data_IF_204895194043
#
_entry.id   IF_204895194043
#
_cell.length_a   1.000
_cell.length_b   1.000
_cell.length_c   1.000
_cell.angle_alpha   90.00
_cell.angle_beta   90.00
_cell.angle_gamma   90.00
#
_symmetry.space_group_name_H-M   'P 1'
#
loop_
_entity.id
_entity.type
_entity.pdbx_description
1 polymer ?
#
# COMPACT_ATOMS: atom_id res chain seq x y z
N UNK A 1 18.72 -8.12 26.94
CA UNK A 1 19.63 -8.21 25.77
C UNK A 1 19.21 -7.30 24.77
N UNK A 2 19.84 -5.92 24.91
CA UNK A 2 19.57 -4.74 24.44
C UNK A 2 20.60 -4.47 22.52
N UNK A 3 19.04 -4.59 21.71
CA UNK A 3 20.13 -4.37 20.57
C UNK A 3 20.31 -2.94 20.22
N UNK A 4 21.38 -2.53 19.71
CA UNK A 4 22.00 -1.17 19.83
C UNK A 4 21.01 -0.98 18.54
N UNK A 5 20.39 0.49 18.80
CA UNK A 5 19.47 1.47 17.95
C UNK A 5 20.90 2.01 16.99
N UNK A 6 21.27 1.56 15.71
CA UNK A 6 22.32 2.15 14.61
C UNK A 6 22.37 3.85 14.88
N UNK A 7 23.35 4.24 15.50
CA UNK A 7 23.65 5.61 15.64
C UNK A 7 23.41 6.49 14.00
N UNK A 8 22.55 7.22 13.51
CA UNK A 8 22.62 7.96 11.78
C UNK A 8 23.35 8.92 12.30
N UNK A 9 24.08 9.51 11.06
CA UNK A 9 24.64 10.90 11.01
C UNK A 9 23.25 11.92 10.59
N UNK A 10 23.65 13.23 11.30
CA UNK A 10 22.63 14.07 11.24
C UNK A 10 22.70 14.88 10.56
N UNK A 11 21.74 14.80 9.54
CA UNK A 11 21.05 15.60 8.21
C UNK A 11 20.32 14.92 7.68
N UNK A 12 20.67 13.55 7.17
CA UNK A 12 19.43 12.53 6.34
C UNK A 12 18.17 12.71 6.44
N UNK A 13 17.26 12.95 5.26
CA UNK A 13 15.97 12.62 5.69
C UNK A 13 15.48 10.82 5.25
N UNK A 14 14.34 10.56 6.48
CA UNK A 14 14.57 9.18 6.26
C UNK A 14 13.56 8.63 4.56
N UNK A 15 14.51 7.46 3.90
CA UNK A 15 13.94 7.13 2.69
C UNK A 15 12.66 6.68 2.83
N UNK A 16 11.72 6.99 1.96
CA UNK A 16 10.18 7.23 1.62
C UNK A 16 10.46 5.32 1.21
N UNK A 17 9.40 4.76 1.74
CA UNK A 17 9.38 3.39 1.25
C UNK A 17 7.56 3.49 0.64
N UNK A 18 7.27 3.26 -0.56
CA UNK A 18 5.91 3.04 -0.93
C UNK A 18 5.01 1.50 0.04
N UNK A 19 3.98 1.53 0.27
CA UNK A 19 3.35 0.33 0.46
C UNK A 19 1.85 0.40 -0.27
N UNK A 20 1.86 -0.48 -1.08
CA UNK A 20 0.39 -0.91 -1.77
C UNK A 20 -0.35 -1.50 -1.00
N UNK A 21 -1.40 -1.41 -1.33
CA UNK A 21 -2.59 -1.85 -0.21
C UNK A 21 -3.23 -3.23 -0.54
N UNK A 22 -2.85 -3.69 -1.85
CA UNK A 22 -3.47 -4.86 -2.45
C UNK A 22 -5.07 -4.75 -2.39
N UNK A 23 -4.98 -5.89 -2.97
CA UNK A 23 -6.55 -6.01 -2.96
C UNK A 23 -7.66 -5.72 -1.84
N UNK A 24 -8.65 -4.96 -2.09
CA UNK A 24 -9.24 -3.88 -1.52
C UNK A 24 -10.62 -4.44 -0.78
N UNK A 25 -10.57 -5.63 -0.74
CA UNK A 25 -11.35 -6.84 -0.07
C UNK A 25 -10.78 -7.49 0.71
N UNK A 26 -9.57 -7.88 0.83
CA UNK A 26 -8.75 -8.81 1.22
C UNK A 26 -7.94 -8.17 2.61
N UNK A 27 -7.25 -8.67 2.90
CA UNK A 27 -6.48 -8.25 4.29
C UNK A 27 -5.23 -7.06 4.04
N UNK A 28 -5.00 -7.07 3.15
CA UNK A 28 -4.12 -5.84 2.82
C UNK A 28 -4.02 -4.65 3.77
N UNK A 29 -5.18 -3.60 3.58
CA UNK A 29 -5.89 -2.64 4.24
C UNK A 29 -5.39 -3.06 5.62
N UNK A 30 -5.55 -3.74 6.25
CA UNK A 30 -5.21 -4.26 7.77
C UNK A 30 -4.07 -4.20 8.08
N UNK A 31 -3.36 -5.20 7.39
CA UNK A 31 -2.13 -4.92 7.11
C UNK A 31 -1.40 -3.76 7.51
N UNK A 32 -1.78 -2.95 6.29
CA UNK A 32 -1.35 -1.70 6.50
C UNK A 32 -1.42 -0.83 7.24
N UNK A 33 -2.45 -0.73 8.05
CA UNK A 33 -3.12 0.11 8.87
C UNK A 33 -2.22 -0.56 10.11
N UNK A 34 -2.09 -1.73 10.55
CA UNK A 34 -0.46 -2.44 11.83
C UNK A 34 0.82 -1.84 11.52
N UNK A 35 1.40 -1.12 10.36
CA UNK A 35 2.80 -0.74 10.00
C UNK A 35 3.30 0.65 11.23
N UNK A 36 1.89 1.10 11.96
CA UNK A 36 1.93 1.98 12.73
C UNK A 36 2.75 1.21 14.29
N UNK A 37 2.51 -0.17 14.60
CA UNK A 37 2.82 -0.30 15.78
C UNK A 37 4.22 -1.10 15.97
N UNK A 38 5.31 -0.42 14.86
CA UNK A 38 6.43 -0.71 14.93
C UNK A 38 7.32 0.55 14.72
N UNK A 39 8.54 1.36 15.36
CA UNK A 39 8.77 2.31 14.38
C UNK A 39 10.06 1.70 13.78
N UNK A 40 9.87 2.11 12.02
CA UNK A 40 10.88 2.06 11.00
C UNK A 40 11.89 2.42 10.98
N UNK A 41 13.23 2.39 10.59
CA UNK A 41 14.01 3.00 10.35
C UNK A 41 13.93 3.81 8.63
N UNK A 42 12.71 3.76 8.14
CA UNK A 42 11.92 4.41 6.95
C UNK A 42 10.76 5.16 7.48
N UNK A 43 10.05 6.20 6.65
CA UNK A 43 9.24 6.62 6.42
C UNK A 43 7.87 6.14 5.43
N UNK A 44 6.85 5.45 5.86
CA UNK A 44 6.42 4.78 5.17
C UNK A 44 4.93 4.98 4.41
N UNK A 45 4.83 4.88 3.32
CA UNK A 45 3.18 5.49 3.08
C UNK A 45 2.37 4.87 2.17
N UNK A 46 1.48 4.37 2.86
CA UNK A 46 0.22 3.77 1.81
C UNK A 46 -0.29 3.61 0.69
N UNK A 47 0.19 3.36 -0.56
CA UNK A 47 -0.85 3.55 -1.78
C UNK A 47 -2.57 2.62 -1.66
N UNK A 48 -3.40 3.51 -1.52
CA UNK A 48 -5.22 3.34 -0.98
C UNK A 48 -5.68 4.05 -1.69
N UNK A 49 -7.05 3.71 -1.66
CA UNK A 49 -8.16 4.79 -1.54
C UNK A 49 -8.46 4.57 0.28
N UNK A 50 -8.28 6.50 0.66
CA UNK A 50 -8.19 6.85 2.39
C UNK A 50 -8.93 6.73 2.62
N UNK A 51 -10.38 6.77 2.10
CA UNK A 51 -11.63 6.18 2.69
C UNK A 51 -12.31 4.86 3.06
N UNK A 52 -11.04 3.92 2.83
CA UNK A 52 -11.16 2.52 2.14
C UNK A 52 -10.45 2.35 3.94
N UNK A 53 -9.39 3.04 3.86
CA UNK A 53 -8.56 2.79 5.31
C UNK A 53 -9.39 3.26 6.21
N UNK A 54 -9.70 4.41 5.97
CA UNK A 54 -10.65 4.90 7.50
C UNK A 54 -11.51 4.08 7.44
N UNK A 55 -12.03 3.86 6.45
CA UNK A 55 -13.48 2.33 7.42
C UNK A 55 -12.85 1.78 7.86
N UNK A 56 -11.83 1.07 7.48
CA UNK A 56 -10.85 -0.42 7.83
C UNK A 56 -10.28 0.11 9.17
N UNK A 57 -9.93 1.11 9.41
CA UNK A 57 -9.61 1.99 11.17
C UNK A 57 -10.54 1.67 11.69
N UNK A 58 -11.62 2.42 11.30
CA UNK A 58 -12.97 1.84 12.10
C UNK A 58 -13.09 0.83 13.15
N UNK A 59 -13.17 0.27 11.76
CA UNK A 59 -14.17 -1.50 12.05
C UNK A 59 -13.03 -2.29 13.01
N UNK A 60 -11.62 -1.62 13.13
CA UNK A 60 -10.43 -2.34 14.49
C UNK A 60 -10.57 -1.75 15.21
N UNK A 61 -11.21 -0.78 15.70
CA UNK A 61 -11.40 -0.34 16.89
C UNK A 61 -11.22 1.43 17.08
N UNK A 62 -10.64 1.91 15.67
CA UNK A 62 -10.77 3.29 15.33
C UNK A 62 -9.28 4.18 16.03
N UNK A 63 -8.91 3.29 16.42
CA UNK A 63 -7.24 3.71 17.19
C UNK A 63 -6.32 4.04 16.50
N UNK A 64 -6.35 3.69 14.80
CA UNK A 64 -5.33 4.35 13.83
C UNK A 64 -5.64 5.26 13.18
N UNK A 65 -4.94 6.64 13.02
CA UNK A 65 -5.48 7.69 12.48
C UNK A 65 -4.74 7.39 11.28
N UNK A 66 -5.85 7.83 9.70
CA UNK A 66 -4.96 7.95 8.78
C UNK A 66 -5.39 9.28 8.07
N UNK A 67 -4.23 9.71 7.43
CA UNK A 67 -3.66 11.05 7.10
C UNK A 67 -3.15 11.30 5.88
N UNK A 68 -3.63 12.43 4.79
CA UNK A 68 -2.84 12.47 3.63
C UNK A 68 -1.24 12.35 3.78
N UNK A 69 -0.32 11.90 2.99
CA UNK A 69 0.74 11.73 2.43
C UNK A 69 1.15 13.11 2.19
N UNK A 70 1.94 14.09 2.81
CA UNK A 70 2.55 15.14 2.38
C UNK A 70 3.91 15.14 2.48
N UNK A 71 4.95 14.62 1.72
CA UNK A 71 6.08 15.08 1.11
C UNK A 71 6.77 16.21 1.82
N UNK A 72 6.30 17.52 2.13
CA UNK A 72 6.36 18.49 2.85
C UNK A 72 6.63 18.93 4.42
N UNK A 73 5.83 17.83 4.92
CA UNK A 73 5.24 17.54 6.22
C UNK A 73 6.14 16.61 6.73
N UNK A 74 6.77 17.00 7.98
CA UNK A 74 7.10 15.68 8.66
C UNK A 74 5.91 14.63 9.21
N UNK A 75 6.89 13.19 9.10
CA UNK A 75 5.63 12.26 9.49
C UNK A 75 5.25 12.14 10.76
N UNK A 76 3.98 12.24 10.96
CA UNK A 76 3.23 12.14 12.56
C UNK A 76 3.03 10.74 13.23
N UNK A 77 4.12 10.57 14.16
CA UNK A 77 3.77 8.97 15.14
C UNK A 77 2.61 8.89 15.10
N UNK A 78 2.34 7.36 15.22
CA UNK A 78 0.83 6.82 14.90
C UNK A 78 -0.06 6.36 14.19
N UNK A 79 0.54 7.47 13.25
CA UNK A 79 -0.53 7.55 11.76
C UNK A 79 -0.21 6.74 10.69
N UNK A 80 -1.36 6.78 9.65
CA UNK A 80 -0.58 5.93 8.66
C UNK A 80 -1.23 7.04 7.27
N UNK A 81 0.06 7.13 6.87
CA UNK A 81 0.11 8.14 5.95
C UNK A 81 -0.75 7.76 4.59
N UNK A 82 -1.50 8.37 3.78
CA UNK A 82 -2.14 7.43 2.40
C UNK A 82 -2.12 8.85 1.56
N UNK A 83 -1.33 7.90 0.00
CA UNK A 83 -1.06 8.69 -1.16
C UNK A 83 -2.63 8.32 -2.02
N UNK A 84 -3.67 9.02 -2.13
CA UNK A 84 -4.77 8.66 -2.30
C UNK A 84 -5.04 8.38 -3.84
N UNK A 85 -5.85 7.09 -4.07
CA UNK A 85 -6.08 6.45 -4.99
C UNK A 85 -7.24 5.29 -4.90
N UNK A 86 -8.46 6.61 -5.76
CA UNK A 86 -9.79 5.81 -5.33
C UNK A 86 -10.05 4.61 -5.98
N UNK A 87 -11.34 3.93 -4.98
CA UNK A 87 -11.91 2.77 -5.73
C UNK A 87 -12.74 3.46 -6.62
N UNK A 88 -13.23 2.04 -7.91
CA UNK A 88 -14.12 2.22 -8.84
C UNK A 88 -15.38 1.77 -8.01
N UNK A 89 -15.49 1.03 -6.94
CA UNK A 89 -16.77 0.68 -6.20
C UNK A 89 -16.50 0.36 -4.73
N UNK A 90 -17.05 0.82 -4.04
CA UNK A 90 -16.92 0.26 -2.41
C UNK A 90 -16.68 -1.04 -2.11
N UNK A 91 -15.15 -1.01 -1.32
CA UNK A 91 -15.42 -2.23 -0.86
C UNK A 91 -15.70 -2.99 0.44
N UNK A 92 -16.12 -4.50 0.54
CA UNK A 92 -16.86 -5.23 1.24
C UNK A 92 -15.28 -6.31 1.91
N UNK A 93 -15.41 -6.50 3.40
CA UNK A 93 -13.93 -7.65 3.15
C UNK A 93 -14.96 -8.92 3.10
N UNK A 94 -13.84 -9.75 2.41
CA UNK A 94 -14.09 -11.04 2.18
C UNK A 94 -14.81 -10.94 0.63
N UNK A 95 -15.21 -10.27 0.20
CA UNK A 95 -15.96 -9.91 -1.11
C UNK A 95 -15.41 -9.22 -2.16
N UNK A 96 -14.46 -9.61 -2.72
CA UNK A 96 -13.24 -9.43 -3.96
C UNK A 96 -14.77 -8.96 -5.13
N UNK A 97 -14.49 -7.47 -5.81
CA UNK A 97 -14.83 -6.97 -6.72
C UNK A 97 -14.58 -6.66 -8.23
N UNK A 98 -14.57 -7.41 -9.08
CA UNK A 98 -13.88 -7.55 -10.30
C UNK A 98 -13.67 -6.07 -10.78
N UNK A 99 -15.06 -5.18 -10.62
CA UNK A 99 -14.62 -3.77 -10.82
C UNK A 99 -13.40 -3.04 -10.40
N UNK A 100 -13.08 -3.06 -8.97
CA UNK A 100 -11.94 -3.18 -8.16
C UNK A 100 -10.50 -3.75 -8.81
N UNK A 101 -10.49 -4.43 -10.37
CA UNK A 101 -8.97 -5.27 -10.64
C UNK A 101 -8.41 -3.79 -10.83
N UNK A 102 -8.44 -2.91 -11.58
CA UNK A 102 -8.13 -1.82 -12.00
C UNK A 102 -7.39 -0.40 -11.30
N UNK A 103 -8.25 -1.09 -10.11
CA UNK A 103 -7.20 -0.06 -8.64
C UNK A 103 -6.42 -0.79 -7.90
N UNK A 104 -6.20 -2.34 -8.13
CA UNK A 104 -5.22 -2.84 -7.63
C UNK A 104 -3.99 -2.36 -8.89
N UNK A 105 -4.14 -2.75 -10.11
CA UNK A 105 -3.19 -2.10 -11.01
C UNK A 105 -2.35 -0.61 -11.17
N UNK A 106 -3.78 0.61 -10.39
CA UNK A 106 -3.25 1.65 -10.32
C UNK A 106 -2.82 1.75 -9.28
N UNK A 107 -2.61 1.21 -8.09
CA UNK A 107 -1.25 0.84 -6.95
C UNK A 107 -0.04 0.59 -7.37
N UNK A 108 -0.22 -0.44 -7.98
CA UNK A 108 1.43 -0.96 -8.52
C UNK A 108 1.63 0.43 -9.56
N UNK A 109 1.53 0.32 -10.73
CA UNK A 109 2.16 1.46 -11.80
C UNK A 109 2.57 2.97 -11.00
N UNK A 110 1.84 2.90 -9.67
CA UNK A 110 1.82 4.36 -9.20
C UNK A 110 3.33 3.94 -7.69
N UNK A 111 3.14 3.24 -7.68
CA UNK A 111 4.74 2.60 -6.66
C UNK A 111 5.72 2.20 -7.71
N UNK A 112 5.38 1.73 -8.61
CA UNK A 112 6.77 1.74 -9.91
C UNK A 112 7.38 2.89 -10.51
N UNK A 113 6.14 3.99 -10.53
CA UNK A 113 6.55 5.03 -11.23
C UNK A 113 7.29 6.46 -10.18
N UNK A 114 6.99 5.76 -9.23
CA UNK A 114 7.50 6.81 -7.77
C UNK A 114 8.93 6.31 -7.64
N UNK A 115 9.03 4.59 -7.42
CA UNK A 115 10.43 4.51 -7.01
C UNK A 115 11.45 4.54 -8.48
N UNK A 116 10.78 4.69 -9.50
CA UNK A 116 11.58 4.82 -10.85
C UNK A 116 12.33 6.55 -11.02
N UNK A 117 11.07 7.28 -10.62
CA UNK A 117 11.50 8.88 -10.23
C UNK A 117 12.41 9.09 -9.18
N UNK A 118 12.51 8.30 -8.46
CA UNK A 118 13.33 8.58 -6.82
C UNK A 118 12.76 9.39 -6.00
N UNK A 119 10.83 9.28 -5.79
CA UNK A 119 10.31 9.49 -4.88
C UNK A 119 10.13 8.67 -3.63
N UNK A 120 10.18 7.29 -4.21
CA UNK A 120 10.42 6.01 -3.10
C UNK A 120 11.80 5.17 -3.30
N UNK A 121 12.27 5.29 -2.36
CA UNK A 121 13.49 4.13 -1.93
C UNK A 121 13.08 3.24 -2.55
N UNK A 122 12.39 2.35 -2.56
CA UNK A 122 11.59 1.09 -2.85
C UNK A 122 10.00 0.95 -2.29
N UNK A 123 9.57 -0.33 -2.75
CA UNK A 123 7.98 -0.38 -2.76
C UNK A 123 8.01 -1.84 -2.53
N UNK A 124 7.26 -1.81 -1.65
CA UNK A 124 6.22 -3.23 -0.66
C UNK A 124 4.94 -3.60 -1.26
N UNK A 125 4.70 -4.59 -1.27
CA UNK A 125 3.42 -5.28 -1.68
C UNK A 125 2.32 -5.94 -1.01
N UNK A 126 1.75 -5.42 -0.15
CA UNK A 126 0.71 -6.03 0.07
C UNK A 126 -0.08 -7.49 -0.56
N UNK A 127 0.00 -8.58 0.50
CA UNK A 127 -1.32 -9.42 0.14
C UNK A 127 -1.98 -9.02 -1.55
N UNK A 128 -1.87 -9.61 -2.52
CA UNK A 128 -3.28 -9.38 -3.74
C UNK A 128 -3.56 -10.78 -4.44
N UNK A 129 -4.67 -10.68 -4.22
CA UNK A 129 -5.61 -12.06 -4.39
C UNK A 129 -5.94 -12.10 -6.26
N UNK A 130 -4.60 -13.30 -6.65
CA UNK A 130 -4.62 -13.18 -8.22
C UNK A 130 -5.98 -13.44 -8.83
N UNK A 131 -6.76 -14.58 -8.45
CA UNK A 131 -7.87 -14.67 -9.31
C UNK A 131 -8.83 -13.55 -9.87
N UNK A 132 -8.82 -12.35 -8.82
CA UNK A 132 -9.63 -11.18 -8.98
C UNK A 132 -8.89 -10.01 -10.37
N UNK A 133 -7.44 -10.29 -10.22
CA UNK A 133 -6.72 -9.31 -11.01
C UNK A 133 -7.22 -10.30 -12.69
N UNK A 134 -7.15 -11.52 -12.54
CA UNK A 134 -7.51 -12.19 -13.71
C UNK A 134 -8.22 -12.11 -14.14
N UNK A 135 -9.64 -11.93 -14.00
CA UNK A 135 -10.96 -11.91 -14.08
C UNK A 135 -11.70 -10.67 -14.47
N UNK A 136 -10.89 -9.78 -13.71
CA UNK A 136 -11.00 -7.77 -14.33
C UNK A 136 -10.41 -7.70 -15.63
N UNK A 137 -9.53 -8.35 -16.12
CA UNK A 137 -8.85 -8.11 -17.38
C UNK A 137 -9.21 -9.21 -17.98
N UNK A 138 -10.21 -9.93 -17.97
CA UNK A 138 -11.03 -10.84 -19.37
C UNK A 138 -10.29 -11.65 -19.63
N UNK A 139 -8.96 -12.41 -18.81
CA UNK A 139 -8.36 -13.48 -19.44
C UNK A 139 -9.28 -14.67 -19.48
N UNK A 140 -9.99 -14.73 -20.43
CA UNK A 140 -10.78 -16.02 -20.13
C UNK A 140 -9.65 -17.19 -21.21
N UNK A 141 -8.91 -17.41 -21.52
CA UNK A 141 -8.00 -17.92 -21.79
C UNK A 141 -6.67 -17.42 -22.59
N UNK A 142 -5.32 -18.22 -22.08
CA UNK A 142 -4.52 -17.76 -22.60
C UNK A 142 -3.24 -16.43 -22.03
N UNK A 143 -3.40 -16.34 -20.91
CA UNK A 143 -2.58 -15.11 -20.02
C UNK A 143 -2.39 -15.80 -18.74
N UNK A 144 -1.12 -16.90 -18.12
CA UNK A 144 -1.01 -17.29 -16.84
C UNK A 144 -0.57 -15.97 -16.41
N UNK A 145 -1.52 -15.09 -15.26
CA UNK A 145 0.05 -14.60 -14.50
C UNK A 145 0.65 -15.12 -13.14
N UNK A 146 1.76 -15.38 -13.52
CA UNK A 146 2.26 -15.95 -12.62
C UNK A 146 2.62 -15.55 -11.28
N UNK A 147 2.57 -14.64 -10.72
CA UNK A 147 2.98 -13.91 -9.31
C UNK A 147 4.04 -12.24 -10.10
N UNK A 148 4.37 -11.75 -8.48
CA UNK A 148 5.15 -10.52 -8.64
C UNK A 148 6.31 -10.23 -9.12
N UNK A 149 6.80 -10.85 -9.86
CA UNK A 149 8.22 -11.14 -10.46
C UNK A 149 7.98 -10.92 -12.29
N UNK A 150 6.78 -10.98 -12.41
CA UNK A 150 6.69 -10.94 -13.88
C UNK A 150 6.00 -9.42 -14.58
N UNK A 151 5.80 -8.52 -13.42
CA UNK A 151 6.01 -7.20 -13.98
C UNK A 151 6.57 -6.16 -14.53
N UNK A 152 8.32 -6.78 -14.61
CA UNK A 152 8.95 -5.66 -14.35
C UNK A 152 9.80 -5.77 -16.16
N UNK A 153 9.17 -6.64 -17.16
CA UNK A 153 9.46 -6.40 -18.33
C UNK A 153 8.22 -6.49 -19.59
N UNK A 154 7.80 -4.89 -19.54
CA UNK A 154 7.01 -4.34 -20.67
C UNK A 154 7.13 -2.90 -20.74
#
# INVERSE_FOLDING_TARGET
MSVAAGTRAPGASRPIIAITSGEPAGVGPELCLRIVERDWPARLVVLADIELMRARAAALGGSVRVVPFDAAVAAVPGTVEVIHLGLARPSTPGKPDAANGAYVLRLLDRAIAGCVAGEFAAMVTAPVHKGVICEGLGAHDSMSFTGPVSYTHL
#
